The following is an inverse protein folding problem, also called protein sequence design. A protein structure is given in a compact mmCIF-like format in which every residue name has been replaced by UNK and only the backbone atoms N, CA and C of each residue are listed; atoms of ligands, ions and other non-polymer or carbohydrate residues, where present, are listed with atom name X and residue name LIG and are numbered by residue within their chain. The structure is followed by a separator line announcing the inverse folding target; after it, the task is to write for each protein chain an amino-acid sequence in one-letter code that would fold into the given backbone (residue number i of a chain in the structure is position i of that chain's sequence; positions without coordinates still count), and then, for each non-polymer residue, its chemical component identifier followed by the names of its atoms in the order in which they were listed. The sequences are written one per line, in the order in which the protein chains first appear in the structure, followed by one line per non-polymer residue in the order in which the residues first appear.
data_IF_428630709529
#
_entry.id   IF_428630709529
#
_cell.length_a   1.000
_cell.length_b   1.000
_cell.length_c   1.000
_cell.angle_alpha   90.00
_cell.angle_beta   90.00
_cell.angle_gamma   90.00
#
_symmetry.space_group_name_H-M   'P 1'
#
loop_
_entity.id
_entity.type
_entity.pdbx_description
1 polymer ?
#
# COMPACT_ATOMS: atom_id res chain seq x y z
N UNK A 1 16.43 -2.71 -4.80
CA UNK A 1 14.88 -3.29 -3.85
C UNK A 1 15.59 -3.13 -2.37
N UNK A 2 14.87 -2.30 -1.66
CA UNK A 2 14.65 -1.96 -0.19
C UNK A 2 13.91 -2.58 0.43
N UNK A 3 14.06 -2.51 2.03
CA UNK A 3 12.90 -3.13 2.51
C UNK A 3 11.20 -2.27 2.49
N UNK A 4 10.52 -2.31 2.47
CA UNK A 4 9.43 -1.70 2.04
C UNK A 4 8.27 -2.12 3.13
N UNK A 5 7.69 -0.73 3.74
CA UNK A 5 6.62 -0.67 4.39
C UNK A 5 5.19 0.04 3.67
N UNK A 6 3.78 -1.07 3.34
CA UNK A 6 2.49 -0.16 3.42
C UNK A 6 1.67 -0.07 4.12
N UNK A 7 1.02 0.87 4.64
CA UNK A 7 0.00 1.49 5.76
C UNK A 7 -1.04 1.98 5.08
N UNK A 8 -1.97 1.92 5.61
CA UNK A 8 -3.03 3.30 5.71
C UNK A 8 -3.29 3.75 6.75
N UNK A 9 -3.21 5.15 6.43
CA UNK A 9 -3.29 6.35 7.65
C UNK A 9 -4.68 6.50 7.70
N UNK A 10 -4.91 6.61 8.99
CA UNK A 10 -6.60 7.28 9.87
C UNK A 10 -6.82 8.44 9.51
N UNK A 11 -7.74 8.38 8.50
CA UNK A 11 -9.11 10.29 8.61
C UNK A 11 -9.10 10.43 9.95
N UNK A 12 -8.82 11.85 10.67
CA UNK A 12 -9.17 12.13 11.78
C UNK A 12 -10.32 12.70 11.94
N UNK A 13 -11.16 12.25 12.81
CA UNK A 13 -12.65 13.04 12.82
C UNK A 13 -12.85 14.59 12.31
N UNK A 14 -13.54 14.95 11.39
CA UNK A 14 -13.99 16.36 11.00
C UNK A 14 -12.57 16.45 9.84
N UNK A 15 -11.87 15.78 9.24
CA UNK A 15 -10.83 15.90 8.27
C UNK A 15 -11.51 15.25 7.15
N UNK A 16 -10.99 16.04 5.94
CA UNK A 16 -11.04 14.75 4.63
C UNK A 16 -10.08 14.11 4.27
N UNK A 17 -10.63 12.99 3.44
CA UNK A 17 -9.13 12.39 2.93
C UNK A 17 -8.21 13.61 2.43
N UNK A 18 -8.73 14.00 1.15
CA UNK A 18 -7.83 15.26 0.70
C UNK A 18 -7.09 16.33 1.50
N UNK A 19 -7.75 16.50 3.01
CA UNK A 19 -6.85 17.45 3.73
C UNK A 19 -5.84 16.68 4.64
N UNK A 20 -6.13 15.36 4.75
CA UNK A 20 -5.18 14.20 5.47
C UNK A 20 -3.62 14.44 4.62
N UNK A 21 -4.02 14.15 2.86
CA UNK A 21 -2.95 13.65 2.07
C UNK A 21 -2.23 15.08 2.08
N UNK A 22 -3.12 16.18 2.00
CA UNK A 22 -2.22 17.33 1.63
C UNK A 22 -1.10 17.61 3.25
N UNK A 23 -1.64 17.45 4.56
CA UNK A 23 -1.14 17.81 5.29
C UNK A 23 0.22 16.16 5.68
N UNK A 24 0.15 15.28 4.98
CA UNK A 24 1.15 14.52 5.23
C UNK A 24 1.94 15.01 3.62
N UNK A 25 1.80 15.52 2.82
CA UNK A 25 2.93 16.54 1.39
C UNK A 25 3.59 17.67 2.50
N UNK A 26 2.94 18.05 2.81
CA UNK A 26 3.59 19.39 3.88
C UNK A 26 4.18 18.96 4.67
N UNK A 27 4.22 17.68 5.55
CA UNK A 27 5.03 16.90 6.80
C UNK A 27 6.22 16.54 6.01
N UNK A 28 5.77 15.77 5.06
CA UNK A 28 7.25 15.24 3.84
C UNK A 28 8.43 16.86 3.55
N UNK A 29 7.61 17.82 2.88
CA UNK A 29 8.09 18.89 2.34
C UNK A 29 8.98 19.57 3.39
N UNK A 30 8.65 19.75 4.69
CA UNK A 30 8.90 20.33 5.99
C UNK A 30 10.43 19.34 6.09
N UNK A 31 10.00 18.43 6.01
CA UNK A 31 11.50 17.33 6.43
C UNK A 31 12.81 17.22 5.21
N UNK A 32 12.18 17.93 4.48
CA UNK A 32 13.32 18.15 3.36
C UNK A 32 13.46 17.14 2.22
N UNK A 33 11.84 16.38 2.39
CA UNK A 33 11.79 15.27 1.35
C UNK A 33 11.23 15.68 -0.02
N UNK A 34 11.85 15.60 -1.22
CA UNK A 34 11.84 16.40 -2.42
C UNK A 34 10.76 15.47 -3.25
N UNK A 35 10.20 15.69 -3.95
CA UNK A 35 8.76 15.20 -4.92
C UNK A 35 9.74 14.83 -6.29
N UNK A 36 9.55 13.37 -6.48
CA UNK A 36 9.93 12.72 -7.71
C UNK A 36 9.22 12.17 -8.80
N UNK A 37 7.68 12.77 -9.08
CA UNK A 37 6.66 11.83 -9.50
C UNK A 37 5.64 11.58 -8.90
N UNK A 38 4.58 10.63 -9.19
CA UNK A 38 3.56 10.14 -9.35
C UNK A 38 3.94 8.57 -9.04
N UNK A 39 2.37 7.84 -8.38
CA UNK A 39 2.71 6.40 -8.72
C UNK A 39 1.20 6.05 -8.57
N UNK A 40 1.17 4.66 -9.24
CA UNK A 40 -0.37 3.86 -9.36
C UNK A 40 -0.02 2.85 -8.76
N UNK A 41 -1.20 2.37 -8.37
CA UNK A 41 -1.06 0.71 -8.02
C UNK A 41 -2.65 0.56 -7.89
N UNK A 42 -3.06 -0.58 -8.84
CA UNK A 42 -4.78 -1.08 -8.66
C UNK A 42 -4.52 -2.99 -8.55
N UNK A 43 -5.77 -3.23 -7.77
CA UNK A 43 -5.51 -4.53 -7.42
C UNK A 43 -7.11 -4.73 -7.88
N UNK A 44 -7.76 -5.81 -9.11
CA UNK A 44 -8.71 -6.51 -9.39
C UNK A 44 -8.55 -7.97 -9.22
N UNK A 45 -9.89 -8.20 -8.66
CA UNK A 45 -10.01 -9.45 -8.06
C UNK A 45 -11.23 -10.37 -9.34
N UNK A 46 -10.55 -11.28 -9.46
CA UNK A 46 -11.22 -12.43 -10.53
C UNK A 46 -12.01 -13.54 -9.53
N UNK A 47 -12.90 -14.18 -9.95
CA UNK A 47 -13.73 -15.03 -9.23
C UNK A 47 -12.96 -16.39 -10.56
N UNK A 48 -11.87 -16.88 -9.36
CA UNK A 48 -11.03 -17.97 -10.21
C UNK A 48 -11.56 -18.96 -9.25
N UNK A 49 -11.65 -20.31 -9.37
CA UNK A 49 -11.96 -22.03 -8.87
C UNK A 49 -10.87 -21.74 -8.08
N UNK A 50 -9.55 -21.39 -7.41
CA UNK A 50 -8.54 -21.85 -6.56
C UNK A 50 -8.40 -20.78 -5.80
N UNK A 51 -8.41 -20.67 -4.52
CA UNK A 51 -8.09 -20.03 -3.51
C UNK A 51 -6.48 -20.13 -2.98
N UNK A 52 -5.69 -19.30 -2.95
CA UNK A 52 -4.25 -19.08 -2.46
C UNK A 52 -3.74 -19.73 -3.74
N UNK A 53 -3.73 -19.73 -4.61
CA UNK A 53 -2.76 -20.18 -6.04
C UNK A 53 -1.46 -19.46 -6.18
N UNK A 54 -0.30 -19.99 -6.81
CA UNK A 54 0.80 -19.38 -7.01
C UNK A 54 0.91 -17.80 -7.70
N UNK A 55 1.74 -17.62 -7.22
CA UNK A 55 1.76 -15.69 -7.10
C UNK A 55 2.94 -15.71 -8.23
N UNK A 56 2.60 -14.84 -9.58
CA UNK A 56 3.83 -14.63 -10.86
C UNK A 56 3.50 -12.90 -10.75
N UNK A 57 4.80 -12.76 -11.07
CA UNK A 57 5.65 -11.30 -12.12
C UNK A 57 5.12 -11.72 -13.48
N UNK A 58 4.67 -10.68 -14.08
CA UNK A 58 4.41 -10.74 -15.55
C UNK A 58 4.62 -8.98 -15.84
N UNK A 59 4.75 -8.88 -17.25
CA UNK A 59 4.63 -7.60 -17.86
C UNK A 59 3.52 -7.21 -18.41
N UNK A 60 3.13 -5.99 -19.04
CA UNK A 60 2.29 -5.21 -19.23
C UNK A 60 1.24 -6.08 -19.64
N UNK A 61 1.57 -6.93 -21.02
CA UNK A 61 0.93 -8.11 -21.93
C UNK A 61 0.54 -9.05 -21.26
N UNK A 62 0.64 -8.66 -20.13
CA UNK A 62 -0.56 -10.27 -18.83
C UNK A 62 -2.07 -9.41 -19.36
N UNK A 63 -2.48 -8.22 -19.32
CA UNK A 63 -3.47 -6.98 -19.46
C UNK A 63 -4.09 -7.96 -20.68
N UNK A 64 -3.52 -8.02 -21.29
CA UNK A 64 -3.50 -8.43 -23.12
C UNK A 64 -4.31 -10.10 -22.91
N UNK A 65 -3.51 -11.16 -22.22
CA UNK A 65 -3.74 -12.40 -22.27
C UNK A 65 -5.16 -12.28 -21.15
N UNK A 66 -5.18 -11.52 -20.41
CA UNK A 66 -6.56 -11.63 -19.17
C UNK A 66 -7.53 -11.49 -20.03
N UNK A 67 -7.39 -10.13 -20.93
CA UNK A 67 -8.67 -9.89 -22.26
C UNK A 67 -9.23 -11.28 -23.13
N UNK A 68 -8.20 -12.10 -23.30
CA UNK A 68 -8.45 -13.23 -23.77
C UNK A 68 -8.84 -14.51 -23.34
N UNK A 69 -8.76 -14.22 -21.89
CA UNK A 69 -9.27 -15.40 -20.77
C UNK A 69 -10.35 -15.05 -19.91
N UNK A 70 -11.28 -14.13 -20.59
CA UNK A 70 -12.07 -13.02 -19.91
C UNK A 70 -13.63 -14.29 -19.85
N UNK A 71 -13.70 -15.51 -20.67
CA UNK A 71 -14.37 -15.95 -20.79
C UNK A 71 -14.23 -16.92 -18.96
N UNK A 72 -13.24 -17.35 -18.79
CA UNK A 72 -12.95 -17.73 -17.49
C UNK A 72 -12.92 -17.00 -16.42
N UNK A 73 -12.36 -16.31 -16.56
CA UNK A 73 -12.08 -15.06 -15.79
C UNK A 73 -12.32 -14.04 -15.55
N UNK A 74 -14.14 -14.19 -14.98
CA UNK A 74 -15.04 -12.96 -14.41
C UNK A 74 -14.70 -12.04 -13.91
N UNK A 75 -14.18 -10.82 -14.03
CA UNK A 75 -13.79 -9.69 -12.74
C UNK A 75 -14.92 -9.51 -11.96
N UNK A 76 -15.01 -9.35 -10.97
CA UNK A 76 -15.83 -9.19 -9.50
C UNK A 76 -16.37 -7.91 -9.65
N UNK A 77 -17.47 -7.11 -9.99
CA UNK A 77 -18.30 -6.14 -10.73
C UNK A 77 -17.89 -5.20 -9.19
N UNK A 78 -17.22 -3.98 -9.17
CA UNK A 78 -17.43 -3.09 -8.07
C UNK A 78 -16.04 -3.64 -7.21
N UNK A 79 -15.18 -4.18 -7.65
CA UNK A 79 -14.04 -4.59 -6.36
C UNK A 79 -12.94 -3.94 -6.69
N UNK A 80 -13.00 -3.16 -8.19
CA UNK A 80 -11.57 -2.50 -8.59
C UNK A 80 -11.31 -1.62 -7.39
N UNK A 81 -10.09 -1.64 -6.76
CA UNK A 81 -9.20 -0.83 -5.88
C UNK A 81 -8.33 -0.35 -6.43
N UNK A 82 -7.99 1.07 -6.50
CA UNK A 82 -6.93 1.72 -6.71
C UNK A 82 -6.00 2.60 -5.93
N UNK A 83 -4.46 3.14 -5.90
CA UNK A 83 -4.49 3.88 -5.31
C UNK A 83 -3.39 4.90 -6.10
N UNK A 84 -3.67 6.34 -5.95
CA UNK A 84 -2.87 7.33 -6.62
C UNK A 84 -2.35 8.08 -6.02
N UNK A 85 -1.49 8.68 -6.26
CA UNK A 85 -0.86 10.18 -5.86
C UNK A 85 0.78 10.27 -5.86
N UNK A 86 1.46 11.15 -5.02
CA UNK A 86 2.95 11.89 -5.03
C UNK A 86 3.89 10.56 -4.47
N UNK A 87 4.93 10.79 -5.39
CA UNK A 87 6.28 10.50 -4.53
C UNK A 87 7.17 11.28 -4.55
N UNK A 88 7.72 11.30 -3.30
CA UNK A 88 9.31 11.94 -2.97
C UNK A 88 10.30 11.01 -2.79
N UNK A 89 11.53 11.57 -2.36
CA UNK A 89 12.58 11.07 -1.53
C UNK A 89 13.05 11.57 -0.83
N UNK A 90 13.95 11.04 0.09
CA UNK A 90 14.37 11.80 1.51
C UNK A 90 15.71 10.76 1.80
N UNK A 91 17.05 11.29 1.38
CA UNK A 91 17.97 10.31 1.04
C UNK A 91 17.71 9.12 0.31
N UNK A 92 18.20 7.96 1.43
CA UNK A 92 17.59 6.68 0.60
C UNK A 92 16.11 6.02 0.83
N UNK A 93 15.44 7.08 1.37
CA UNK A 93 14.10 6.44 1.25
C UNK A 93 13.30 7.05 0.54
N UNK A 94 12.37 6.23 0.03
CA UNK A 94 11.51 6.17 -1.32
C UNK A 94 9.96 6.55 -0.45
N UNK A 95 9.20 7.53 -0.93
CA UNK A 95 7.90 7.89 0.08
C UNK A 95 6.70 8.20 -0.93
N UNK A 96 5.88 7.27 -1.23
CA UNK A 96 4.92 7.39 -1.46
C UNK A 96 3.28 7.37 -0.89
N UNK A 97 2.53 8.33 -1.16
CA UNK A 97 1.36 9.28 -0.28
C UNK A 97 0.75 8.95 -1.41
N UNK A 98 -0.67 8.42 -0.97
CA UNK A 98 -2.06 8.70 -2.35
C UNK A 98 -3.13 7.71 -1.81
N UNK A 99 -4.07 8.69 -2.66
CA UNK A 99 -5.58 8.10 -2.08
C UNK A 99 -5.83 6.86 -2.81
N UNK A 100 -6.77 6.25 -1.53
CA UNK A 100 -7.22 4.25 -2.13
C UNK A 100 -8.47 4.89 -2.62
N UNK A 101 -8.87 4.53 -3.92
CA UNK A 101 -10.03 5.22 -4.01
C UNK A 101 -11.13 3.61 -4.85
N UNK A 102 -12.22 3.48 -4.58
CA UNK A 102 -12.70 1.96 -5.47
C UNK A 102 -14.30 2.72 -5.94
N UNK A 103 -14.20 2.27 -7.02
CA UNK A 103 -15.68 2.94 -7.86
C UNK A 103 -15.61 4.20 -7.95
N UNK A 104 -13.96 4.97 -8.10
CA UNK A 104 -14.39 6.44 -8.05
C UNK A 104 -14.60 7.27 -7.33
N UNK A 105 -14.98 6.33 -5.70
CA UNK A 105 -14.54 7.40 -4.37
C UNK A 105 -13.49 7.13 -3.52
N UNK A 106 -13.14 8.02 -3.12
CA UNK A 106 -12.28 8.01 -2.35
C UNK A 106 -12.66 7.22 -0.93
N UNK A 107 -11.77 6.05 -0.20
CA UNK A 107 -11.99 5.21 0.57
C UNK A 107 -10.64 5.08 1.78
N UNK A 108 -9.64 5.94 2.00
CA UNK A 108 -8.60 5.87 2.40
C UNK A 108 -7.39 6.19 1.59
N UNK A 109 -5.99 6.20 2.75
CA UNK A 109 -4.95 7.13 2.20
C UNK A 109 -3.99 5.32 2.64
N UNK A 110 -3.03 5.61 1.32
CA UNK A 110 -1.94 4.54 1.68
C UNK A 110 -0.49 5.53 1.56
N UNK A 111 0.24 4.92 2.36
CA UNK A 111 1.72 5.38 2.60
C UNK A 111 2.29 4.23 2.45
N UNK A 112 3.10 4.33 1.49
CA UNK A 112 4.67 3.41 1.28
C UNK A 112 5.74 3.76 1.52
N UNK A 113 6.43 3.37 2.27
CA UNK A 113 7.83 3.60 2.66
C UNK A 113 8.90 2.81 2.32
N UNK A 114 10.16 3.02 1.65
CA UNK A 114 11.21 1.93 0.70
C UNK A 114 12.14 2.29 1.72
N UNK A 115 13.26 1.73 2.01
CA UNK A 115 14.30 2.11 2.95
C UNK A 115 15.41 1.42 1.64
N UNK A 116 15.75 2.08 0.70
CA UNK A 116 16.59 1.54 -0.62
C UNK A 116 17.99 0.61 -0.31
N UNK A 117 18.39 1.02 0.88
CA UNK A 117 20.42 1.28 1.44
C UNK A 117 20.10 -0.92 2.18
N UNK A 118 19.24 -0.99 2.08
CA UNK A 118 19.26 -2.23 3.35
C UNK A 118 17.92 -3.64 2.67
N UNK A 119 18.19 -4.39 2.31
CA UNK A 119 17.00 -5.65 2.10
C UNK A 119 16.59 -6.63 3.31
N UNK A 120 17.30 -6.05 4.24
CA UNK A 120 16.85 -7.11 5.38
C UNK A 120 16.21 -6.32 6.28
N UNK A 121 14.98 -6.82 6.78
CA UNK A 121 13.90 -6.19 7.30
C UNK A 121 14.33 -5.76 8.77
N UNK A 122 14.75 -7.34 9.18
CA UNK A 122 15.36 -6.94 10.91
C UNK A 122 16.35 -5.99 11.34
N UNK A 123 17.43 -5.87 9.95
CA UNK A 123 18.62 -4.74 10.28
C UNK A 123 18.01 -3.24 10.30
N UNK A 124 17.01 -3.35 9.69
CA UNK A 124 16.56 -1.92 9.50
C UNK A 124 15.23 -1.40 9.61
N UNK A 125 14.32 -2.30 9.95
CA UNK A 125 12.79 -1.92 10.24
C UNK A 125 12.69 -0.84 11.48
N UNK A 126 13.63 -0.72 12.68
CA UNK A 126 13.50 -0.05 14.15
C UNK A 126 13.96 1.71 13.07
N UNK A 127 14.87 1.51 12.00
CA UNK A 127 14.68 3.40 11.72
C UNK A 127 14.00 3.46 10.41
N UNK A 128 13.64 2.57 9.88
CA UNK A 128 12.07 3.03 9.25
C UNK A 128 11.20 3.55 9.87
N UNK A 129 10.70 2.78 11.11
CA UNK A 129 9.89 3.09 11.83
C UNK A 129 10.10 4.50 12.76
N UNK A 130 10.98 4.91 13.02
CA UNK A 130 11.59 6.07 13.61
C UNK A 130 11.13 7.05 12.20
N UNK A 131 11.54 7.03 10.79
CA UNK A 131 11.21 8.11 10.30
C UNK A 131 9.77 8.00 9.92
N UNK A 132 9.39 7.01 9.56
CA UNK A 132 8.06 7.02 9.37
C UNK A 132 7.58 8.01 10.43
N UNK A 133 7.62 7.23 11.70
CA UNK A 133 6.88 8.51 12.92
C UNK A 133 7.16 9.98 12.81
N UNK A 134 8.50 10.49 12.26
CA UNK A 134 8.39 11.73 11.76
C UNK A 134 7.23 12.46 11.35
N UNK A 135 6.73 12.06 10.32
CA UNK A 135 5.57 12.49 9.60
C UNK A 135 4.31 11.80 9.68
N UNK A 136 4.32 10.29 9.94
CA UNK A 136 2.63 9.90 10.53
C UNK A 136 2.22 10.06 11.70
N UNK A 137 3.81 10.49 12.55
CA UNK A 137 3.29 10.81 14.27
C UNK A 137 2.95 9.56 15.00
N UNK A 138 1.87 9.01 15.69
CA UNK A 138 1.12 8.37 16.33
C UNK A 138 0.78 6.82 15.41
N UNK A 139 0.79 7.05 14.35
CA UNK A 139 0.03 6.40 12.98
C UNK A 139 1.44 5.90 12.47
N UNK A 140 2.42 5.50 13.02
CA UNK A 140 3.49 4.46 12.79
C UNK A 140 2.67 2.86 12.98
N UNK A 141 3.00 2.41 12.03
CA UNK A 141 2.65 0.50 11.78
C UNK A 141 3.02 0.01 12.81
N UNK A 142 2.72 -1.33 12.94
CA UNK A 142 3.90 -2.46 13.27
C UNK A 142 4.56 -3.15 12.36
N UNK A 143 5.06 -3.88 12.45
CA UNK A 143 6.18 -4.57 11.32
C UNK A 143 4.78 -5.43 10.66
N UNK A 144 5.60 -5.04 9.28
CA UNK A 144 4.31 -6.23 8.39
C UNK A 144 4.64 -7.52 8.32
N UNK A 145 3.09 -8.08 8.35
CA UNK A 145 3.06 -9.39 8.49
C UNK A 145 3.82 -10.64 7.54
N UNK A 146 4.25 -9.85 6.39
CA UNK A 146 5.04 -10.56 5.50
C UNK A 146 6.51 -11.08 5.93
N UNK A 147 7.12 -9.93 6.52
CA UNK A 147 8.24 -10.11 7.52
C UNK A 147 8.34 -11.29 8.69
N UNK A 148 6.88 -11.25 9.39
CA UNK A 148 7.23 -12.15 10.22
C UNK A 148 7.12 -13.76 10.16
N UNK A 149 6.85 -13.78 8.86
CA UNK A 149 6.90 -15.36 8.54
C UNK A 149 8.02 -15.70 8.05
N UNK A 150 9.47 -14.82 7.96
CA UNK A 150 10.62 -15.01 8.30
C UNK A 150 11.48 -15.83 9.29
N UNK A 151 11.80 -16.61 9.16
CA UNK A 151 12.68 -17.20 10.59
C UNK A 151 14.27 -16.06 10.85
N UNK A 152 13.83 -15.71 12.20
CA UNK A 152 14.77 -14.65 12.90
C UNK A 152 16.13 -15.36 12.94
N UNK A 153 17.29 -13.98 12.55
CA UNK A 153 18.44 -14.76 12.18
C UNK A 153 19.21 -15.52 10.76
N UNK A 154 18.09 -15.47 9.71
CA UNK A 154 18.19 -15.90 8.93
C UNK A 154 18.70 -14.23 7.71
N UNK A 155 18.94 -14.32 6.91
CA UNK A 155 19.08 -13.67 5.49
C UNK A 155 18.28 -13.51 4.41
N UNK A 156 17.03 -12.85 5.03
CA UNK A 156 15.63 -13.42 4.50
C UNK A 156 15.26 -11.78 3.50
N UNK A 157 15.86 -11.66 2.45
CA UNK A 157 15.50 -9.94 1.42
C UNK A 157 14.42 -10.41 1.72
N UNK A 158 13.92 -8.66 1.02
CA UNK A 158 12.51 -8.22 1.08
C UNK A 158 12.53 -7.95 -0.30
N UNK A 159 11.27 -8.70 -0.75
CA UNK A 159 11.26 -9.61 -2.08
C UNK A 159 10.05 -8.41 -2.77
N UNK A 160 9.89 -7.89 -4.09
CA UNK A 160 9.00 -7.33 -4.68
C UNK A 160 7.64 -7.81 -4.41
N UNK A 161 7.44 -8.93 -3.97
CA UNK A 161 6.43 -9.42 -3.76
C UNK A 161 5.54 -9.58 -2.22
N UNK A 162 6.77 -9.29 -1.27
CA UNK A 162 6.09 -8.67 -0.32
C UNK A 162 5.57 -7.47 -0.34
N UNK A 163 5.74 -6.22 -0.84
CA UNK A 163 5.03 -4.72 -1.34
C UNK A 163 3.79 -5.40 -2.15
N UNK A 164 3.95 -6.07 -2.97
CA UNK A 164 2.16 -6.73 -3.47
C UNK A 164 1.25 -7.31 -2.51
N UNK A 165 1.60 -7.91 -1.26
CA UNK A 165 1.04 -8.46 -0.36
C UNK A 165 0.81 -7.65 0.63
N UNK A 166 1.42 -6.57 0.64
CA UNK A 166 0.61 -5.55 1.89
C UNK A 166 -0.17 -5.08 1.08
N UNK A 167 -0.09 -4.58 -0.09
CA UNK A 167 -1.13 -4.05 -0.65
C UNK A 167 -2.32 -4.34 -0.90
N UNK A 168 -2.27 -5.65 -1.10
CA UNK A 168 -3.41 -6.49 -1.12
C UNK A 168 -3.91 -7.02 0.28
N UNK A 169 -3.21 -7.00 1.36
CA UNK A 169 -3.72 -6.81 2.62
C UNK A 169 -4.55 -5.35 3.04
N UNK A 170 -3.73 -4.00 2.55
CA UNK A 170 -4.60 -2.86 2.82
C UNK A 170 -5.68 -2.98 1.96
N UNK A 171 -5.65 -3.06 0.77
CA UNK A 171 -7.12 -3.09 -0.26
C UNK A 171 -8.74 -3.80 0.30
N UNK A 172 -7.64 -4.92 1.42
CA UNK A 172 -9.10 -5.92 1.57
C UNK A 172 -9.26 -5.66 2.93
N UNK A 173 -8.76 -5.18 3.83
CA UNK A 173 -9.12 -4.27 4.69
C UNK A 173 -9.77 -2.89 4.51
N UNK A 174 -9.78 -2.08 3.62
CA UNK A 174 -10.65 -1.31 3.03
C UNK A 174 -11.71 -2.11 2.80
N UNK A 175 -11.49 -2.67 1.78
CA UNK A 175 -13.13 -3.26 1.66
C UNK A 175 -13.66 -4.07 2.46
N UNK A 176 -13.26 -4.26 3.42
CA UNK A 176 -14.47 -5.01 4.61
C UNK A 176 -15.00 -3.67 5.51
N UNK A 177 -13.74 -2.33 5.53
CA UNK A 177 -14.28 -1.32 6.28
C UNK A 177 -15.92 -0.19 5.27
N UNK A 178 -16.19 -1.04 4.00
CA UNK A 178 -16.98 -0.72 3.73
C UNK A 178 -18.51 -1.55 3.85
N UNK A 179 -18.24 -2.77 3.83
CA UNK A 179 -19.40 -3.74 4.68
C UNK A 179 -20.22 -3.05 5.37
N UNK A 180 -19.47 -2.87 6.48
CA UNK A 180 -20.34 -2.11 7.87
C UNK A 180 -21.09 -1.25 7.42
N UNK A 181 -22.80 -1.22 7.30
CA UNK A 181 -23.23 -0.34 7.27
C UNK A 181 -23.37 0.38 8.17
N UNK A 182 -23.04 1.76 7.90
CA UNK A 182 -22.90 2.93 9.27
C UNK A 182 -23.99 3.01 10.26
N UNK A 183 -23.80 2.47 11.43
CA UNK A 183 -24.90 3.00 12.53
C UNK A 183 -25.41 3.93 12.25
N UNK A 184 -26.92 4.08 11.30
CA UNK A 184 -27.63 5.39 11.51
C UNK A 184 -28.22 5.80 12.96
N UNK A 185 -27.75 6.08 13.30
CA UNK A 185 -28.11 7.26 14.13
C UNK A 185 -29.13 8.31 13.91
N UNK A 186 -30.19 8.02 13.72
CA UNK A 186 -31.51 9.29 13.29
C UNK A 186 -30.96 9.61 15.59
#
# INVERSE_FOLDING_TARGET
MGVTCVCQVPVVEGKSVQQTVEQLHKRLEQLGAVKQGSFFVDCETCLALFDGGPTLAADANFDVLMVKLKSHFQNAKGHKVESRGARYRYADFLIKVGTVTMSSSARGISVEVEYSACVVPGDCWNLMKEFMQSFLGPSVPDLPSVFSSKPEGLFAPADCMDTMNQYLELFSKIRKQQVLPGSGVR
#
